data_IF_357934507632
#
_entry.id   IF_357934507632
#
_cell.length_a   1.000
_cell.length_b   1.000
_cell.length_c   1.000
_cell.angle_alpha   90.00
_cell.angle_beta   90.00
_cell.angle_gamma   90.00
#
_symmetry.space_group_name_H-M   'P 1'
#
loop_
_entity.id
_entity.type
_entity.pdbx_description
1 polymer ?
#
# COMPACT_ATOMS: atom_id res chain seq x y z
N UNK A 1 8.06 -12.10 -39.37
CA UNK A 1 7.37 -11.11 -38.53
C UNK A 1 7.15 -11.69 -36.94
N UNK A 2 7.53 -10.24 -36.56
CA UNK A 2 7.86 -10.10 -35.22
C UNK A 2 6.72 -9.57 -34.62
N UNK A 3 6.25 -10.46 -33.86
CA UNK A 3 4.67 -9.90 -32.97
C UNK A 3 4.78 -9.05 -31.70
N UNK A 4 5.16 -8.07 -31.57
CA UNK A 4 5.87 -6.81 -30.47
C UNK A 4 4.37 -7.18 -29.65
N UNK A 5 4.37 -8.40 -28.45
CA UNK A 5 3.65 -8.11 -27.81
C UNK A 5 3.85 -7.54 -26.35
N UNK A 6 3.90 -5.53 -27.11
CA UNK A 6 3.95 -4.88 -25.56
C UNK A 6 2.27 -5.11 -24.70
N UNK A 7 2.97 -6.06 -23.93
CA UNK A 7 1.17 -6.10 -23.07
C UNK A 7 1.72 -4.63 -21.70
N UNK A 8 1.08 -3.79 -22.02
CA UNK A 8 0.89 -2.78 -20.99
C UNK A 8 0.54 -3.85 -19.93
N UNK A 9 1.36 -4.02 -19.05
CA UNK A 9 1.25 -4.65 -17.86
C UNK A 9 0.55 -3.74 -17.03
N UNK A 10 -0.51 -4.02 -16.91
CA UNK A 10 -1.19 -3.17 -15.64
C UNK A 10 -0.33 -2.94 -14.53
N UNK A 11 0.52 -2.50 -13.94
CA UNK A 11 1.25 -2.51 -12.93
C UNK A 11 0.27 -2.91 -11.89
N UNK A 12 -0.02 -3.71 -11.15
CA UNK A 12 -1.35 -3.91 -9.83
C UNK A 12 -0.47 -2.74 -8.81
N UNK A 13 -1.71 -1.39 -8.59
CA UNK A 13 -0.74 -0.91 -7.44
C UNK A 13 -1.19 -1.46 -6.43
N UNK A 14 -0.66 -1.95 -5.62
CA UNK A 14 -0.54 -2.33 -4.26
C UNK A 14 -0.50 -1.45 -3.42
N UNK A 15 -1.54 -1.11 -2.04
CA UNK A 15 -1.55 0.12 -1.20
C UNK A 15 -1.77 -0.74 -0.12
N UNK A 16 -0.33 -0.54 0.96
CA UNK A 16 -0.85 -1.25 2.41
C UNK A 16 -1.26 -0.01 3.43
N UNK A 17 -2.15 -0.27 4.24
CA UNK A 17 -2.45 0.64 5.36
C UNK A 17 -1.90 0.31 6.61
N UNK A 18 -1.07 0.85 7.09
CA UNK A 18 -0.66 0.46 8.83
C UNK A 18 -1.39 1.49 9.72
N UNK A 19 -1.70 0.39 10.54
CA UNK A 19 -2.97 1.35 11.64
C UNK A 19 -1.33 1.65 12.87
N UNK A 20 -1.22 2.81 13.12
CA UNK A 20 0.01 3.26 14.09
C UNK A 20 -0.28 2.99 16.03
N UNK A 21 -1.66 2.80 15.61
CA UNK A 21 -1.92 2.62 17.18
C UNK A 21 -1.63 1.12 18.13
N UNK A 22 -1.25 0.30 16.76
CA UNK A 22 -0.67 -1.13 17.26
C UNK A 22 0.90 -0.96 17.65
N UNK A 23 1.10 -1.22 18.90
CA UNK A 23 2.50 -1.18 19.37
C UNK A 23 3.68 -2.14 18.00
N UNK A 24 4.77 -1.28 18.17
CA UNK A 24 5.77 -1.70 17.16
C UNK A 24 5.29 -1.77 16.02
N UNK A 25 4.01 -1.51 14.96
CA UNK A 25 4.09 -1.29 13.87
C UNK A 25 4.87 -1.59 13.07
N UNK A 26 6.18 0.05 13.30
CA UNK A 26 7.37 0.03 12.36
C UNK A 26 7.68 -1.50 12.04
N UNK A 27 7.71 -2.61 12.69
CA UNK A 27 8.44 -3.82 12.57
C UNK A 27 7.78 -4.62 10.85
N UNK A 28 6.68 -4.08 11.04
CA UNK A 28 5.86 -4.32 9.40
C UNK A 28 6.67 -3.77 8.35
N UNK A 29 7.34 -2.73 8.38
CA UNK A 29 7.65 -2.38 7.14
C UNK A 29 8.82 -2.94 6.53
N UNK A 30 9.54 -3.91 7.05
CA UNK A 30 10.56 -4.35 6.27
C UNK A 30 10.21 -5.69 5.73
N UNK A 31 9.26 -6.15 5.68
CA UNK A 31 8.36 -7.23 4.75
C UNK A 31 7.48 -6.77 3.96
N UNK A 32 7.44 -5.44 3.47
CA UNK A 32 6.45 -5.16 3.04
C UNK A 32 6.95 -5.00 0.97
N UNK A 33 6.30 -5.40 0.18
CA UNK A 33 7.11 -4.89 -1.30
C UNK A 33 7.41 -3.53 -1.63
N UNK A 34 8.48 -3.32 -1.59
CA UNK A 34 8.67 -1.96 -2.01
C UNK A 34 8.33 -1.41 -3.37
N UNK A 35 7.49 -1.80 -3.77
CA UNK A 35 6.23 -1.32 -5.25
C UNK A 35 5.35 -0.89 -4.20
N UNK A 36 5.17 -1.60 -3.15
CA UNK A 36 3.48 -1.38 -2.69
C UNK A 36 3.69 0.81 -1.99
N UNK A 37 2.16 1.43 -2.29
CA UNK A 37 2.46 2.36 -1.24
C UNK A 37 1.84 2.60 -0.02
N UNK A 38 3.07 2.78 1.09
CA UNK A 38 2.44 2.43 2.56
C UNK A 38 1.79 4.00 3.05
N UNK A 39 0.63 3.67 3.85
CA UNK A 39 0.31 5.12 4.54
C UNK A 39 -0.26 4.34 5.71
N UNK A 40 0.41 5.12 6.36
CA UNK A 40 0.40 5.06 8.07
C UNK A 40 -0.65 5.48 8.67
N UNK A 41 -2.14 5.20 8.99
CA UNK A 41 -3.10 5.47 9.62
C UNK A 41 -2.46 6.64 10.98
N UNK A 42 -3.24 7.90 11.31
CA UNK A 42 -3.24 8.47 12.49
C UNK A 42 -4.27 7.73 13.11
N UNK A 43 -3.89 7.61 14.25
CA UNK A 43 -4.15 6.73 15.33
C UNK A 43 -5.69 7.71 16.17
N UNK A 44 -5.37 8.74 16.25
CA UNK A 44 -6.44 9.74 16.46
C UNK A 44 -7.31 10.02 15.53
N UNK A 45 -7.77 9.10 14.74
CA UNK A 45 -8.71 9.20 13.72
C UNK A 45 -9.51 8.21 13.24
N UNK A 46 -10.53 8.26 12.17
CA UNK A 46 -11.25 6.99 12.11
C UNK A 46 -10.95 6.36 11.21
N UNK A 47 -10.06 4.91 11.23
CA UNK A 47 -9.31 4.45 10.40
C UNK A 47 -9.89 4.55 8.82
N UNK A 48 -11.28 3.52 8.89
CA UNK A 48 -12.51 3.26 8.23
C UNK A 48 -12.42 4.60 7.20
N UNK A 49 -12.45 5.56 7.71
CA UNK A 49 -12.94 7.18 7.45
C UNK A 49 -11.59 7.55 6.75
N UNK A 50 -10.45 7.14 7.17
CA UNK A 50 -9.21 7.66 6.20
C UNK A 50 -8.89 6.45 4.91
N UNK A 51 -8.71 5.68 5.02
CA UNK A 51 -8.99 4.23 4.14
C UNK A 51 -10.18 4.72 2.92
N UNK A 52 -10.96 5.38 3.09
CA UNK A 52 -12.31 5.69 2.16
C UNK A 52 -12.16 7.23 1.76
N UNK A 53 -11.23 7.60 2.10
CA UNK A 53 -10.83 8.95 1.78
C UNK A 53 -8.91 8.85 0.90
N UNK A 54 -9.02 8.05 0.10
CA UNK A 54 -8.02 7.75 -0.54
C UNK A 54 -8.22 7.84 -2.05
#
# INVERSE_FOLDING_TARGET
MLSNHNSVQNQLKTIVFIDSSVENYETLLPGIDPNAEVIILDPNQDGIGQISSI
#
